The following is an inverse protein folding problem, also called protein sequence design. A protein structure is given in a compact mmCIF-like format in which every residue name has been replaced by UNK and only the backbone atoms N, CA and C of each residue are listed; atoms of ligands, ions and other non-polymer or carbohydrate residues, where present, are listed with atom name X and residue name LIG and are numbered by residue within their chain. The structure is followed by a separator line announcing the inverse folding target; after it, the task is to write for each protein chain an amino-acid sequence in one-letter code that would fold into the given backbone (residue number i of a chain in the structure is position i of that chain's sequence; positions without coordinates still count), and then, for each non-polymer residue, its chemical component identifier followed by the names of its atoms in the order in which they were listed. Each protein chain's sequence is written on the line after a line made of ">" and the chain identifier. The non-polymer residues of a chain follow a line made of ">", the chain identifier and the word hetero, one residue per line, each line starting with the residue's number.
data_IF_896033909865
#
_entry.id   IF_896033909865
#
_cell.length_a   1.000
_cell.length_b   1.000
_cell.length_c   1.000
_cell.angle_alpha   90.00
_cell.angle_beta   90.00
_cell.angle_gamma   90.00
#
_symmetry.space_group_name_H-M   'P 1'
#
loop_
_entity.id
_entity.type
_entity.pdbx_description
1 polymer ?
#
# COMPACT_ATOMS: atom_id res chain seq x y z
N UNK A 1 -3.79 14.53 -9.90
CA UNK A 1 -2.87 14.84 -10.18
C UNK A 1 -2.69 13.60 -11.45
N UNK A 2 -1.93 13.74 -12.81
CA UNK A 2 -1.44 12.75 -13.82
C UNK A 2 -1.16 11.56 -13.03
N UNK A 3 -2.24 10.74 -12.75
CA UNK A 3 -1.70 9.55 -11.62
C UNK A 3 -0.39 8.41 -12.16
N UNK A 4 0.28 8.20 -12.18
CA UNK A 4 1.11 6.34 -12.10
C UNK A 4 0.53 5.38 -11.54
N UNK A 5 0.23 4.47 -12.47
CA UNK A 5 -0.30 3.21 -12.42
C UNK A 5 0.68 1.95 -11.88
N UNK A 6 0.62 1.30 -10.35
CA UNK A 6 1.41 0.19 -9.85
C UNK A 6 0.64 -0.81 -10.13
N UNK A 7 1.19 -1.74 -10.90
CA UNK A 7 0.96 -3.22 -11.21
C UNK A 7 1.64 -4.06 -10.48
N UNK A 8 0.59 -4.97 -9.49
CA UNK A 8 1.68 -6.38 -8.67
C UNK A 8 1.08 -7.12 -9.00
N UNK A 9 1.81 -8.42 -9.49
CA UNK A 9 1.49 -9.85 -9.59
C UNK A 9 1.62 -10.10 -7.91
N UNK A 10 0.51 -10.93 -8.05
CA UNK A 10 0.31 -11.40 -6.54
C UNK A 10 -0.23 -13.08 -6.64
N UNK A 11 0.09 -13.97 -5.92
CA UNK A 11 -0.65 -15.06 -5.89
C UNK A 11 -2.84 -14.84 -4.74
N UNK A 12 -3.01 -15.72 -5.55
CA UNK A 12 -4.86 -15.32 -5.49
C UNK A 12 -5.32 -15.22 -3.89
N UNK A 13 -4.21 -15.98 -3.31
CA UNK A 13 -4.07 -16.42 -1.50
C UNK A 13 -4.04 -14.69 -1.01
N UNK A 14 -3.02 -14.05 -1.63
CA UNK A 14 -2.33 -12.82 -1.08
C UNK A 14 -3.22 -11.83 -1.80
N UNK A 15 -3.75 -11.94 -3.03
CA UNK A 15 -4.62 -11.03 -3.05
C UNK A 15 -5.57 -10.58 -2.07
N UNK A 16 -6.65 -12.22 -2.10
CA UNK A 16 -7.88 -12.27 -1.22
C UNK A 16 -7.57 -11.71 0.29
N UNK A 17 -6.16 -11.96 0.95
CA UNK A 17 -6.16 -10.97 2.01
C UNK A 17 -6.28 -9.91 2.27
N UNK A 18 -5.08 -9.54 1.10
CA UNK A 18 -5.21 -7.47 0.93
C UNK A 18 -7.08 -6.97 0.89
N UNK A 19 -7.76 -7.57 0.10
CA UNK A 19 -9.49 -7.47 -0.11
C UNK A 19 -9.89 -7.73 1.35
N UNK A 20 -10.05 -8.72 2.34
CA UNK A 20 -10.44 -9.06 3.52
C UNK A 20 -9.82 -7.91 4.48
N UNK A 21 -8.88 -7.25 4.21
CA UNK A 21 -7.99 -6.69 5.34
C UNK A 21 -8.51 -5.24 4.98
N UNK A 22 -8.52 -4.81 3.69
CA UNK A 22 -8.85 -3.46 3.55
C UNK A 22 -10.50 -3.43 4.30
N UNK A 23 -11.51 -4.19 3.84
CA UNK A 23 -13.10 -4.46 4.00
C UNK A 23 -12.50 -4.05 5.71
N UNK A 24 -12.04 -4.79 6.46
CA UNK A 24 -12.10 -4.71 7.68
C UNK A 24 -11.41 -3.26 8.69
N UNK A 25 -10.85 -2.51 7.75
CA UNK A 25 -10.19 -1.66 7.99
C UNK A 25 -11.12 -0.27 7.86
N UNK A 26 -11.88 -0.34 6.69
CA UNK A 26 -13.30 0.49 6.05
C UNK A 26 -12.41 1.57 5.48
N UNK A 27 -10.97 0.77 4.13
CA UNK A 27 -10.07 1.12 4.12
C UNK A 27 -9.65 0.86 2.29
N UNK A 28 -9.91 1.42 1.10
CA UNK A 28 -9.41 1.12 0.01
C UNK A 28 -8.42 0.64 -0.17
N UNK A 29 -7.93 -1.02 -0.71
CA UNK A 29 -6.24 -1.09 -1.03
C UNK A 29 -5.87 0.03 -1.24
N UNK A 30 -5.56 0.91 -2.12
CA UNK A 30 -4.71 1.99 -2.71
C UNK A 30 -5.03 2.58 -1.29
N UNK A 31 -5.46 3.24 -0.17
CA UNK A 31 -5.55 4.21 0.52
C UNK A 31 -4.31 3.20 1.41
N UNK A 32 -4.80 1.68 1.76
CA UNK A 32 -3.66 0.84 2.62
C UNK A 32 -2.38 1.09 2.41
N UNK A 33 -2.15 0.67 1.05
CA UNK A 33 -0.71 0.69 -0.14
C UNK A 33 0.13 2.20 0.36
N UNK A 34 -1.01 3.41 0.43
CA UNK A 34 -0.24 4.93 0.23
C UNK A 34 -0.06 4.74 1.79
N UNK A 35 -0.56 4.71 2.74
CA UNK A 35 -0.58 4.53 3.86
C UNK A 35 0.65 3.77 4.83
N UNK A 36 0.91 2.75 3.76
CA UNK A 36 2.21 1.77 4.15
C UNK A 36 3.53 2.61 3.21
N UNK A 37 3.72 2.82 2.34
CA UNK A 37 4.34 3.99 1.26
C UNK A 37 5.06 5.07 2.67
N UNK A 38 3.60 5.83 3.00
CA UNK A 38 3.86 6.96 3.67
C UNK A 38 4.67 6.74 5.09
N UNK A 39 4.24 5.46 5.76
CA UNK A 39 5.24 4.70 6.74
C UNK A 39 7.16 4.24 6.57
N UNK A 40 7.28 4.36 5.26
CA UNK A 40 8.54 3.95 4.84
C UNK A 40 9.32 4.99 5.30
N UNK A 41 10.50 4.75 5.88
CA UNK A 41 11.47 5.29 6.34
C UNK A 41 12.49 5.17 5.38
N UNK A 42 12.94 6.43 4.62
CA UNK A 42 13.85 6.29 3.32
C UNK A 42 15.28 6.76 4.28
N UNK A 43 16.61 5.87 3.59
CA UNK A 43 18.03 5.89 4.65
C UNK A 43 18.25 7.42 3.74
N UNK A 44 19.30 8.04 4.64
CA UNK A 44 19.46 9.41 4.37
C UNK A 44 18.39 10.43 4.54
N UNK A 45 17.13 9.97 4.97
CA UNK A 45 16.00 10.87 5.30
C UNK A 45 16.11 11.28 7.14
N UNK A 46 17.28 10.98 7.96
CA UNK A 46 17.54 11.13 9.00
C UNK A 46 18.78 12.82 8.43
N UNK A 47 18.40 13.81 8.10
CA UNK A 47 19.01 15.30 8.23
C UNK A 47 19.11 15.29 9.68
N UNK A 48 20.52 15.41 10.57
CA UNK A 48 20.37 15.73 11.28
C UNK A 48 20.26 17.40 10.97
#
# INVERSE_FOLDING_TARGET
>A
MKGKTLTIRLSERRRNKLYLYAAQKDKTITALIEDWIDSLKLEGDTAD
#
